data_IF_766164801472
#
_entry.id   IF_766164801472
#
_cell.length_a   1.000
_cell.length_b   1.000
_cell.length_c   1.000
_cell.angle_alpha   90.00
_cell.angle_beta   90.00
_cell.angle_gamma   90.00
#
_symmetry.space_group_name_H-M   'P 1'
#
loop_
_entity.id
_entity.type
_entity.pdbx_description
1 polymer ?
#
# COMPACT_ATOMS: atom_id res chain seq x y z
N UNK A 1 -1.74 -23.31 35.42
CA UNK A 1 -2.71 -22.16 35.39
C UNK A 1 -3.13 -21.18 34.32
N UNK A 2 -2.35 -20.05 34.12
CA UNK A 2 -2.65 -19.01 33.00
C UNK A 2 -1.84 -19.74 31.32
N UNK A 3 -0.60 -20.39 31.36
CA UNK A 3 0.29 -20.99 30.59
C UNK A 3 -0.58 -22.30 29.32
N UNK A 4 -1.45 -22.83 30.24
CA UNK A 4 -2.20 -23.93 30.56
C UNK A 4 -3.93 -23.53 29.74
N UNK A 5 -3.86 -22.56 30.06
CA UNK A 5 -5.51 -21.87 29.38
C UNK A 5 -5.05 -21.00 28.33
N UNK A 6 -3.94 -20.84 27.97
CA UNK A 6 -3.32 -19.75 26.63
C UNK A 6 -3.99 -18.63 27.15
N UNK A 7 -3.77 -18.27 28.55
CA UNK A 7 -4.15 -16.56 28.83
C UNK A 7 -2.88 -15.97 28.87
N UNK A 8 -2.99 -14.55 28.92
CA UNK A 8 -1.86 -13.30 28.92
C UNK A 8 -1.75 -13.39 30.37
N UNK A 9 -0.15 -13.74 30.74
CA UNK A 9 0.48 -13.55 31.91
C UNK A 9 0.49 -11.87 32.41
N UNK A 10 -0.05 -11.13 33.38
CA UNK A 10 0.56 -10.10 33.63
C UNK A 10 1.66 -10.24 34.70
N UNK A 11 2.79 -9.92 34.95
CA UNK A 11 3.79 -9.49 35.63
C UNK A 11 3.69 -8.84 36.96
N UNK A 12 2.93 -7.83 36.90
CA UNK A 12 3.27 -6.78 37.14
C UNK A 12 1.56 -6.46 38.37
N UNK A 13 0.92 -7.53 37.74
CA UNK A 13 -0.47 -7.38 38.47
C UNK A 13 -1.29 -6.16 38.88
N UNK A 14 -0.79 -5.16 37.58
CA UNK A 14 -1.64 -3.74 37.34
C UNK A 14 -2.82 -3.61 36.48
N UNK A 15 -4.02 -3.54 36.81
CA UNK A 15 -5.12 -3.59 36.05
C UNK A 15 -5.43 -3.05 34.70
N UNK A 16 -4.24 -1.35 34.99
CA UNK A 16 -3.66 -0.82 33.91
C UNK A 16 -3.54 -0.83 32.70
N UNK A 17 -2.70 -2.00 33.09
CA UNK A 17 -2.05 -2.66 31.99
C UNK A 17 -3.23 -3.56 30.95
N UNK A 18 -4.18 -3.84 30.88
CA UNK A 18 -5.51 -4.33 29.98
C UNK A 18 -5.84 -3.09 29.16
N UNK A 19 -5.69 -1.91 29.63
CA UNK A 19 -5.79 -0.64 28.81
C UNK A 19 -4.78 -0.80 27.78
N UNK A 20 -3.47 -0.91 28.11
CA UNK A 20 -2.53 -0.66 26.84
C UNK A 20 -2.30 -1.91 26.39
N UNK A 21 -2.36 -3.09 26.44
CA UNK A 21 -2.62 -4.03 25.51
C UNK A 21 -3.81 -3.98 24.70
N UNK A 22 -4.83 -4.13 25.09
CA UNK A 22 -6.02 -3.40 24.39
C UNK A 22 -5.87 -2.36 23.15
N UNK A 23 -4.82 -1.07 23.50
CA UNK A 23 -4.06 -0.01 22.89
C UNK A 23 -3.36 -0.82 21.61
N UNK A 24 -2.29 -1.70 22.39
CA UNK A 24 -1.41 -2.49 20.85
C UNK A 24 -2.04 -3.28 20.12
N UNK A 25 -2.98 -3.99 20.85
CA UNK A 25 -4.25 -4.48 20.10
C UNK A 25 -4.38 -4.20 18.68
N UNK A 26 -5.38 -2.76 19.08
CA UNK A 26 -5.96 -1.88 18.55
C UNK A 26 -5.06 -1.29 17.18
N UNK A 27 -4.06 -0.99 17.39
CA UNK A 27 -2.70 -0.40 16.59
C UNK A 27 -2.42 -1.42 15.43
N UNK A 28 -2.16 -2.58 16.02
CA UNK A 28 -1.56 -4.07 14.95
C UNK A 28 -2.85 -4.22 14.21
N UNK A 29 -3.99 -3.96 14.37
CA UNK A 29 -5.22 -4.05 13.48
C UNK A 29 -5.56 -2.91 12.19
N UNK A 30 -5.09 -1.60 13.14
CA UNK A 30 -5.53 -1.01 12.33
C UNK A 30 -4.23 -0.50 11.44
N UNK A 31 -3.52 -0.58 11.80
CA UNK A 31 -2.06 -0.90 10.71
C UNK A 31 -2.12 -1.74 9.47
N UNK A 32 -2.82 -3.05 10.02
CA UNK A 32 -2.63 -3.97 9.00
C UNK A 32 -3.83 -3.35 8.35
N UNK A 33 -5.39 -3.03 8.45
CA UNK A 33 -5.89 -2.48 7.68
C UNK A 33 -5.76 -1.30 6.79
N UNK A 34 -4.84 -0.76 6.96
CA UNK A 34 -4.41 0.18 6.51
C UNK A 34 -3.41 -0.47 5.41
N UNK A 35 -2.58 -1.35 5.91
CA UNK A 35 -1.67 -1.60 4.74
C UNK A 35 -2.48 -2.70 3.38
N UNK A 36 -3.41 -3.03 3.79
CA UNK A 36 -4.54 -3.84 3.29
C UNK A 36 -4.85 -2.57 1.95
N UNK A 37 -5.46 -1.67 2.36
CA UNK A 37 -6.18 -0.84 1.72
C UNK A 37 -5.19 -0.04 1.06
N UNK A 38 -3.98 0.34 0.94
CA UNK A 38 -3.26 0.71 0.63
C UNK A 38 -2.99 -0.10 -0.77
N UNK A 39 -2.40 -0.62 -0.12
CA UNK A 39 -1.67 -2.17 -1.20
C UNK A 39 -2.69 -2.33 -2.13
N UNK A 40 -4.09 -2.75 -1.96
CA UNK A 40 -5.59 -3.00 -2.79
C UNK A 40 -5.64 -1.88 -3.91
N UNK A 41 -5.33 -0.48 -3.49
CA UNK A 41 -5.63 0.30 -4.00
C UNK A 41 -4.58 0.67 -5.20
N UNK A 42 -3.04 0.36 -4.92
CA UNK A 42 -2.05 -0.04 -5.42
C UNK A 42 -1.84 -0.83 -6.78
N UNK A 43 -2.23 -2.25 -6.26
CA UNK A 43 -2.46 -2.95 -7.40
C UNK A 43 -3.64 -2.43 -8.73
N UNK A 44 -4.67 -2.02 -8.40
CA UNK A 44 -5.70 -0.66 -9.13
C UNK A 44 -4.60 -0.44 -10.14
N UNK A 45 -3.74 0.43 -9.96
CA UNK A 45 -3.07 1.75 -10.66
C UNK A 45 -2.02 0.56 -11.76
N UNK A 46 -1.38 -0.40 -10.75
CA UNK A 46 -0.82 -1.25 -11.58
C UNK A 46 -1.27 -1.78 -12.55
N UNK A 47 -2.82 -2.18 -12.79
CA UNK A 47 -3.20 -2.52 -14.23
C UNK A 47 -3.30 -1.87 -15.13
N UNK A 48 -3.68 -0.59 -14.75
CA UNK A 48 -3.58 0.68 -15.63
C UNK A 48 -2.30 1.30 -16.35
N UNK A 49 -1.22 0.65 -15.73
CA UNK A 49 0.23 0.58 -16.44
C UNK A 49 0.54 -0.40 -16.77
N UNK A 50 0.54 -1.98 -16.70
CA UNK A 50 0.94 -3.06 -17.46
C UNK A 50 -0.63 -3.45 -18.77
N UNK A 51 -1.82 -3.37 -18.19
CA UNK A 51 -2.20 -3.85 -19.33
C UNK A 51 -2.76 -2.88 -20.39
N UNK A 52 -2.40 -2.10 -20.72
CA UNK A 52 -2.32 -0.93 -22.23
C UNK A 52 -0.61 -1.50 -22.53
N UNK A 53 0.27 -1.65 -21.94
CA UNK A 53 1.54 -2.31 -22.53
C UNK A 53 1.55 -3.06 -23.02
N UNK A 54 1.02 -4.69 -22.63
CA UNK A 54 0.99 -5.56 -22.64
C UNK A 54 0.23 -6.09 -24.03
N UNK A 55 -0.73 -5.12 -24.03
CA UNK A 55 -1.95 -5.45 -25.04
C UNK A 55 -2.02 -4.05 -26.41
N UNK A 56 -0.91 -3.49 -26.45
CA UNK A 56 -1.26 -2.51 -27.27
C UNK A 56 -0.91 -2.78 -28.97
N UNK A 57 -0.04 -3.81 -28.95
CA UNK A 57 0.05 -4.75 -29.88
C UNK A 57 -0.67 -5.75 -30.96
N UNK A 58 -1.91 -5.74 -30.22
CA UNK A 58 -2.84 -7.11 -29.88
C UNK A 58 -3.92 -6.22 -30.12
N UNK A 59 -4.20 -5.22 -29.14
CA UNK A 59 -5.14 -4.55 -29.57
C UNK A 59 -5.09 -2.38 -28.95
N UNK A 60 -4.58 -2.13 -30.41
CA UNK A 60 -4.18 -0.89 -30.19
C UNK A 60 -5.14 0.19 -29.77
N UNK A 61 -6.68 -0.55 -29.63
CA UNK A 61 -7.85 0.73 -28.42
C UNK A 61 -7.02 0.71 -27.32
N UNK A 62 -6.41 -0.68 -26.85
CA UNK A 62 -6.39 -0.08 -25.45
C UNK A 62 -4.96 0.69 -25.21
N UNK A 63 -4.71 1.34 -25.91
CA UNK A 63 -3.70 2.52 -25.95
C UNK A 63 -4.50 3.66 -25.46
N UNK A 64 -5.71 3.61 -25.35
CA UNK A 64 -6.42 4.98 -24.70
C UNK A 64 -6.64 4.44 -23.25
N UNK A 65 -6.26 3.66 -22.59
CA UNK A 65 -6.20 3.18 -21.33
C UNK A 65 -4.82 3.71 -20.88
N UNK A 66 -3.53 4.20 -21.47
CA UNK A 66 -2.39 4.89 -20.79
C UNK A 66 -2.59 5.55 -20.49
N UNK A 67 -3.09 6.11 -19.29
CA UNK A 67 -3.54 7.25 -18.51
C UNK A 67 -2.12 7.93 -18.43
N UNK A 68 -1.33 7.08 -17.76
CA UNK A 68 -0.46 7.37 -17.25
C UNK A 68 0.93 8.22 -18.59
N UNK A 69 0.46 7.88 -19.93
CA UNK A 69 1.20 7.97 -20.73
C UNK A 69 2.62 7.98 -20.96
N UNK A 70 2.55 6.56 -20.45
CA UNK A 70 4.30 6.11 -20.57
C UNK A 70 4.73 5.63 -21.92
N UNK A 71 6.18 5.46 -21.96
CA UNK A 71 7.03 5.88 -23.18
C UNK A 71 6.10 4.78 -24.13
N UNK A 72 6.89 3.75 -23.87
CA UNK A 72 6.88 2.27 -24.44
C UNK A 72 6.11 1.32 -23.38
N UNK A 73 6.12 -0.16 -24.17
CA UNK A 73 5.29 -0.94 -23.43
C UNK A 73 6.77 -1.66 -22.34
N UNK A 74 7.81 -1.59 -23.06
CA UNK A 74 9.23 -2.24 -22.24
C UNK A 74 9.59 -1.43 -20.97
N UNK A 75 9.41 -0.04 -21.19
CA UNK A 75 9.45 1.02 -20.40
C UNK A 75 8.56 1.14 -19.14
N UNK A 76 7.29 0.67 -19.38
CA UNK A 76 6.24 0.82 -18.89
C UNK A 76 6.42 -0.85 -17.97
N UNK A 77 6.79 -1.80 -18.55
CA UNK A 77 6.49 -3.08 -17.55
C UNK A 77 7.49 -2.84 -16.59
N UNK A 78 9.04 -2.32 -17.37
CA UNK A 78 10.05 -2.04 -16.66
C UNK A 78 9.73 -1.15 -15.12
N UNK A 79 9.10 -0.22 -15.21
CA UNK A 79 8.63 1.02 -14.61
C UNK A 79 8.22 -0.02 -13.29
N UNK A 80 7.02 -0.44 -13.60
CA UNK A 80 5.72 -0.57 -12.99
C UNK A 80 6.40 -1.72 -11.99
N UNK A 81 7.66 -3.00 -12.34
CA UNK A 81 8.45 -3.84 -11.65
C UNK A 81 8.91 -3.17 -10.54
N UNK A 82 9.92 -2.12 -11.27
CA UNK A 82 10.56 -1.07 -10.09
C UNK A 82 9.91 -0.67 -9.01
N UNK A 83 8.44 -0.03 -9.32
CA UNK A 83 7.96 0.56 -8.23
C UNK A 83 7.38 -0.52 -7.50
N UNK A 84 6.81 -1.14 -7.85
CA UNK A 84 6.81 -2.40 -6.91
C UNK A 84 7.51 -2.92 -5.82
N UNK A 85 8.76 -3.24 -6.22
CA UNK A 85 10.40 -3.40 -5.36
C UNK A 85 10.00 -2.10 -4.43
N UNK A 86 10.34 -0.93 -4.56
CA UNK A 86 10.88 0.42 -3.81
C UNK A 86 9.56 0.49 -3.08
N UNK A 87 8.59 0.68 -3.95
CA UNK A 87 7.22 0.93 -2.50
C UNK A 87 7.14 -0.55 -0.98
N UNK A 88 7.52 -1.45 -1.16
CA UNK A 88 7.57 -2.77 -0.10
C UNK A 88 8.78 -1.69 0.70
N UNK A 89 9.67 -1.28 0.24
CA UNK A 89 10.68 -0.62 1.40
C UNK A 89 10.14 0.55 1.64
N UNK A 90 9.52 1.56 1.37
CA UNK A 90 8.93 2.62 1.50
C UNK A 90 7.64 1.98 2.59
N UNK A 91 7.14 1.31 2.84
CA UNK A 91 5.75 0.58 3.45
C UNK A 91 6.33 0.27 4.94
N UNK A 92 7.81 -0.63 4.90
CA UNK A 92 8.38 -1.23 5.95
C UNK A 92 8.66 -0.55 6.99
N UNK A 93 8.88 0.89 7.29
CA UNK A 93 8.83 1.63 8.41
C UNK A 93 7.25 1.90 8.92
N UNK A 94 5.90 2.25 8.27
CA UNK A 94 4.98 2.09 8.28
C UNK A 94 4.05 0.89 9.23
N UNK A 95 4.58 -0.31 8.57
CA UNK A 95 4.26 -1.77 9.36
C UNK A 95 4.95 -1.80 10.57
N UNK A 96 6.49 -1.25 10.83
CA UNK A 96 6.96 -1.44 12.19
C UNK A 96 6.65 -0.52 12.81
N UNK A 97 6.13 1.02 12.84
CA UNK A 97 6.42 1.78 13.94
C UNK A 97 4.60 1.74 14.43
N UNK A 98 4.28 1.71 12.85
CA UNK A 98 2.14 1.20 13.15
C UNK A 98 1.72 2.98 12.81
N UNK A 99 0.55 2.80 12.18
CA UNK A 99 -0.46 4.05 12.25
C UNK A 99 -0.85 4.55 13.99
N UNK A 100 -0.68 5.43 13.94
CA UNK A 100 -1.40 6.37 15.10
C UNK A 100 -2.62 6.03 15.34
N UNK A 101 -3.14 5.52 16.67
CA UNK A 101 -4.47 5.44 16.74
C UNK A 101 -5.03 6.95 17.26
N UNK A 102 -6.02 7.65 17.14
CA UNK A 102 -6.76 8.43 17.93
C UNK A 102 -8.34 8.06 18.03
N UNK A 103 -9.02 7.80 19.81
CA UNK A 103 -9.92 7.42 19.32
C UNK A 103 -10.51 8.07 19.15
N UNK A 104 -11.76 7.58 17.96
CA UNK A 104 -12.85 8.78 17.49
C UNK A 104 -13.97 7.08 17.02
N UNK A 105 -15.18 7.56 16.69
CA UNK A 105 -16.59 5.96 16.12
C UNK A 105 -15.45 5.66 14.81
N UNK A 106 -16.17 4.52 14.70
CA UNK A 106 -15.14 3.01 13.71
C UNK A 106 -15.65 4.18 12.12
N UNK A 107 -17.24 5.15 12.22
CA UNK A 107 -17.13 5.37 10.71
C UNK A 107 -15.92 6.82 10.40
N UNK A 108 -15.33 7.53 11.66
CA UNK A 108 -14.33 8.24 11.29
C UNK A 108 -13.26 7.68 10.90
N UNK A 109 -13.19 6.58 11.32
CA UNK A 109 -11.40 5.88 11.60
C UNK A 109 -11.51 5.27 10.35
N UNK A 110 -13.18 4.43 9.81
CA UNK A 110 -12.58 3.87 8.46
C UNK A 110 -13.11 5.00 7.03
N UNK A 111 -12.98 6.10 7.32
CA UNK A 111 -13.31 7.13 6.22
C UNK A 111 -11.46 8.35 5.90
N UNK A 112 -11.62 8.21 7.34
CA UNK A 112 -9.92 8.21 7.33
C UNK A 112 -9.26 7.43 7.12
N UNK A 113 -9.09 6.19 6.88
CA UNK A 113 -8.28 5.14 6.38
C UNK A 113 -8.24 5.04 5.00
N UNK A 114 -9.42 4.99 4.58
CA UNK A 114 -10.17 5.17 3.25
C UNK A 114 -9.39 6.53 2.39
N UNK A 115 -9.29 7.75 2.81
CA UNK A 115 -8.80 8.71 2.54
C UNK A 115 -7.49 8.85 2.51
N UNK A 116 -6.82 8.46 3.35
CA UNK A 116 -5.08 8.68 3.74
C UNK A 116 -4.82 7.19 3.12
N UNK A 117 -4.92 6.30 3.13
CA UNK A 117 -4.45 4.99 2.95
C UNK A 117 -5.23 4.58 1.17
N UNK A 118 -6.31 4.76 1.24
CA UNK A 118 -7.04 4.56 -0.03
C UNK A 118 -6.54 4.91 -0.97
N UNK A 119 -6.95 6.79 -0.91
CA UNK A 119 -6.08 7.72 -2.08
C UNK A 119 -4.78 7.82 -2.32
N UNK A 120 -3.69 7.33 -1.18
CA UNK A 120 -2.61 7.66 -1.29
C UNK A 120 -2.14 6.56 -2.19
N UNK A 121 -2.93 5.26 -1.80
CA UNK A 121 -2.44 3.79 -2.58
C UNK A 121 -3.09 4.03 -4.10
N UNK A 122 -3.95 4.92 -4.40
CA UNK A 122 -4.02 5.30 -6.03
C UNK A 122 -3.18 6.11 -6.36
N UNK A 123 -2.83 7.10 -5.75
CA UNK A 123 -2.21 8.13 -6.35
C UNK A 123 -0.59 7.80 -6.50
N UNK A 124 -0.22 7.31 -5.04
CA UNK A 124 1.35 6.61 -5.29
C UNK A 124 2.19 6.01 -6.20
N UNK A 125 1.04 5.46 -6.60
CA UNK A 125 2.06 4.35 -8.13
C UNK A 125 1.74 5.14 -9.23
N UNK A 126 0.65 5.88 -9.48
CA UNK A 126 0.39 6.66 -11.08
C UNK A 126 1.52 7.70 -10.80
N UNK A 127 1.64 8.52 -10.12
CA UNK A 127 3.42 9.40 -9.83
C UNK A 127 4.51 9.04 -9.85
N UNK A 128 4.76 7.57 -8.79
CA UNK A 128 5.36 6.78 -8.87
C UNK A 128 6.25 5.90 -9.95
N UNK A 129 5.14 5.36 -10.68
CA UNK A 129 5.45 4.66 -12.17
C UNK A 129 5.94 5.83 -12.75
N UNK A 130 5.27 6.66 -13.26
CA UNK A 130 5.33 7.59 -14.37
C UNK A 130 7.33 8.63 -13.91
N UNK A 131 7.48 8.79 -13.20
CA UNK A 131 8.48 9.06 -12.76
C UNK A 131 9.75 8.26 -12.59
N UNK A 132 9.09 6.86 -12.69
CA UNK A 132 10.46 6.19 -13.03
C UNK A 132 10.41 5.62 -14.69
N UNK A 133 9.52 5.69 -15.04
CA UNK A 133 9.40 6.01 -16.30
C UNK A 133 10.42 6.91 -17.49
N UNK A 134 9.88 7.95 -16.79
CA UNK A 134 11.02 9.61 -16.85
C UNK A 134 12.36 8.77 -16.99
N UNK A 135 13.01 8.24 -16.15
CA UNK A 135 14.39 8.16 -15.95
C UNK A 135 14.89 6.91 -16.82
N UNK A 136 13.85 5.67 -16.77
CA UNK A 136 13.97 4.65 -17.53
C UNK A 136 13.95 4.25 -19.12
N UNK A 137 13.21 5.53 -19.56
CA UNK A 137 13.31 5.76 -21.03
C UNK A 137 14.15 6.33 -21.33
N UNK A 138 14.91 6.78 -20.65
CA UNK A 138 16.66 7.93 -21.11
C UNK A 138 17.20 6.52 -21.73
N UNK A 139 17.72 5.05 -21.35
CA UNK A 139 17.85 3.93 -21.46
C UNK A 139 18.49 3.50 -22.93
N UNK A 140 19.36 3.47 -23.31
CA UNK A 140 19.00 3.32 -24.91
C UNK A 140 18.75 1.37 -25.18
N UNK A 141 17.84 1.52 -25.58
CA UNK A 141 17.87 -0.04 -26.22
C UNK A 141 16.00 -0.59 -25.14
N UNK A 142 15.59 0.63 -24.50
CA UNK A 142 14.43 0.09 -23.79
C UNK A 142 13.14 1.41 -24.21
#
# INVERSE_FOLDING_TARGET
>A
AAKEAGNMVDLDSDPTKLIEIVEIGKQLLITRGALTTFSVANDLAKYFAILPAMFLTIYPSLGALNIMGLATPKSAILSAVIFNALIIVALIPLALRGVRYRPTSAANLLRRNLLIYGLGGVVSPFVGIFLIDLLVRLIPGI
#
